data_IF_570420431529
#
_entry.id   IF_570420431529
#
_cell.length_a   1.000
_cell.length_b   1.000
_cell.length_c   1.000
_cell.angle_alpha   90.00
_cell.angle_beta   90.00
_cell.angle_gamma   90.00
#
_symmetry.space_group_name_H-M   'P 1'
#
loop_
_entity.id
_entity.type
_entity.pdbx_description
1 polymer ?
#
# COMPACT_ATOMS: atom_id res chain seq x y z
N UNK A 1 7.16 11.78 1.38
CA UNK A 1 7.42 10.08 1.41
C UNK A 1 5.74 9.73 0.92
N UNK A 2 5.67 8.54 -0.18
CA UNK A 2 4.37 8.26 -0.77
C UNK A 2 4.44 6.70 -0.33
N UNK A 3 3.08 6.17 0.25
CA UNK A 3 3.26 4.55 0.39
C UNK A 3 2.39 3.76 -0.41
N UNK A 4 2.46 2.72 -0.66
CA UNK A 4 1.54 2.07 -1.10
C UNK A 4 1.77 1.17 0.00
N UNK A 5 0.09 0.86 1.16
CA UNK A 5 -0.12 -0.26 1.55
C UNK A 5 -0.51 -1.82 0.60
N UNK A 6 -0.53 -2.88 0.98
CA UNK A 6 -0.98 -4.12 0.40
C UNK A 6 -1.99 -4.87 0.76
N UNK A 7 -2.65 -5.28 0.15
CA UNK A 7 -3.86 -5.99 0.49
C UNK A 7 -4.03 -6.77 2.02
N UNK A 8 -3.19 -7.31 2.11
CA UNK A 8 -3.15 -8.03 3.39
C UNK A 8 -2.73 -7.40 4.81
N UNK A 9 -2.74 -5.74 4.82
CA UNK A 9 -2.61 -4.77 5.60
C UNK A 9 -3.67 -4.59 6.13
N UNK A 10 -3.08 -4.43 7.97
CA UNK A 10 -4.29 -4.29 8.81
C UNK A 10 -5.07 -2.81 8.68
N UNK A 11 -6.01 -2.82 8.04
CA UNK A 11 -7.04 -1.41 7.70
C UNK A 11 -7.71 -0.86 9.19
N UNK A 12 -7.03 -1.21 10.23
CA UNK A 12 -7.16 -0.51 11.13
C UNK A 12 -5.78 0.45 11.89
N UNK A 13 -4.53 -0.11 11.39
CA UNK A 13 -3.24 0.68 11.47
C UNK A 13 -3.32 2.14 9.94
N UNK A 14 -3.44 1.54 8.85
CA UNK A 14 -3.93 2.53 7.80
C UNK A 14 -4.74 3.84 8.90
N UNK A 15 -6.10 3.32 9.00
CA UNK A 15 -7.08 4.73 9.22
C UNK A 15 -6.59 5.21 10.63
N UNK A 16 -5.38 4.39 11.38
CA UNK A 16 -5.09 5.55 12.71
C UNK A 16 -4.12 6.20 12.20
N UNK A 17 -3.75 5.45 11.35
CA UNK A 17 -1.77 6.48 10.49
C UNK A 17 -2.92 7.66 9.88
N UNK A 18 -3.86 7.48 8.95
CA UNK A 18 -4.68 8.86 8.47
C UNK A 18 -5.32 9.63 9.22
N UNK A 19 -5.98 9.20 10.59
CA UNK A 19 -5.88 10.34 11.75
C UNK A 19 -5.14 10.68 12.59
N UNK A 20 -3.87 10.51 12.18
CA UNK A 20 -2.94 10.96 12.94
C UNK A 20 -2.21 12.18 12.33
N UNK A 21 -1.93 12.15 11.06
CA UNK A 21 -1.60 12.83 9.92
C UNK A 21 -2.31 12.20 8.74
N UNK A 22 -3.05 13.41 9.06
CA UNK A 22 -4.07 13.67 7.35
C UNK A 22 -3.88 14.04 6.26
N UNK A 23 -2.60 14.42 6.09
CA UNK A 23 -1.76 14.65 4.88
C UNK A 23 -0.74 13.52 4.79
N UNK A 24 -0.45 12.54 5.13
CA UNK A 24 0.42 11.50 4.45
C UNK A 24 -0.07 10.63 3.55
N UNK A 25 0.45 10.63 2.18
CA UNK A 25 0.28 10.54 0.88
C UNK A 25 0.79 8.81 1.54
N UNK A 26 -0.61 7.97 1.75
CA UNK A 26 -0.59 6.32 1.64
C UNK A 26 -1.76 5.72 0.79
N UNK A 27 -1.98 5.07 0.58
CA UNK A 27 -3.01 4.40 -0.69
C UNK A 27 -2.73 2.96 -0.43
N UNK A 28 -4.12 2.25 -0.99
CA UNK A 28 -4.59 0.57 -0.18
C UNK A 28 -3.89 -0.04 -1.98
N UNK A 29 -3.77 -1.15 -2.47
CA UNK A 29 -3.65 -1.99 -3.69
C UNK A 29 -4.82 -1.74 -4.24
N UNK A 30 -5.84 -2.06 -3.48
CA UNK A 30 -7.29 -2.22 -3.67
C UNK A 30 -7.90 -0.80 -4.23
N UNK A 31 -7.14 0.28 -3.90
CA UNK A 31 -7.98 1.47 -4.44
C UNK A 31 -7.23 1.87 -5.52
N UNK A 32 -6.35 1.14 -6.22
CA UNK A 32 -5.33 1.14 -7.41
C UNK A 32 -5.81 0.45 -8.83
N UNK A 33 -5.48 1.22 -9.96
CA UNK A 33 -5.26 0.22 -10.84
C UNK A 33 -4.52 -1.49 -11.15
N UNK A 34 -3.84 -1.61 -10.09
CA UNK A 34 -3.13 -2.92 -10.28
C UNK A 34 -3.79 -3.49 -8.54
N UNK A 35 -5.08 -3.42 -8.41
CA UNK A 35 -5.30 -4.51 -7.39
C UNK A 35 -5.37 -6.05 -7.88
N UNK A 36 -5.34 -6.58 -7.41
CA UNK A 36 -5.30 -8.29 -7.72
C UNK A 36 -4.25 -8.83 -8.38
N UNK A 37 -3.29 -7.76 -8.77
CA UNK A 37 -2.39 -8.18 -9.68
C UNK A 37 -0.92 -8.83 -9.03
N UNK A 38 -0.24 -9.66 -9.43
CA UNK A 38 0.96 -10.70 -9.21
C UNK A 38 1.67 -9.23 -8.79
N UNK A 39 2.62 -10.21 -7.74
CA UNK A 39 4.02 -9.14 -7.50
C UNK A 39 4.76 -8.23 -8.28
N UNK A 40 5.26 -8.69 -9.80
CA UNK A 40 6.09 -7.99 -10.43
C UNK A 40 5.22 -6.84 -11.08
N UNK A 41 3.84 -7.14 -11.32
CA UNK A 41 3.53 -5.96 -11.93
C UNK A 41 3.05 -4.75 -10.59
N UNK A 42 2.77 -5.28 -9.61
CA UNK A 42 2.63 -4.59 -8.39
C UNK A 42 3.88 -3.67 -8.45
N UNK A 43 4.98 -4.25 -7.88
CA UNK A 43 6.35 -3.70 -8.05
C UNK A 43 6.79 -2.94 -9.16
N UNK A 44 6.58 -3.17 -10.29
CA UNK A 44 6.75 -1.91 -11.41
C UNK A 44 6.22 -0.59 -11.04
N UNK A 45 4.88 -1.01 -10.93
CA UNK A 45 3.69 0.22 -10.69
C UNK A 45 4.22 0.74 -9.57
N UNK A 46 5.16 0.29 -8.34
CA UNK A 46 5.13 1.01 -7.17
C UNK A 46 6.33 1.98 -7.47
N UNK A 47 7.77 1.27 -8.20
CA UNK A 47 8.61 1.62 -8.55
C UNK A 47 8.57 3.14 -9.69
N UNK A 48 7.48 3.09 -10.19
CA UNK A 48 6.90 3.93 -11.55
C UNK A 48 6.27 5.36 -10.46
N UNK A 49 5.72 5.00 -9.83
CA UNK A 49 4.57 5.74 -9.21
C UNK A 49 6.08 6.19 -8.40
N UNK A 50 6.78 5.99 -8.17
CA UNK A 50 7.93 6.25 -6.82
C UNK A 50 7.69 6.32 -5.43
N UNK A 51 6.54 5.67 -4.91
CA UNK A 51 6.03 4.54 -3.91
C UNK A 51 6.97 3.78 -3.10
N UNK A 52 6.68 3.88 -1.93
CA UNK A 52 7.17 2.70 -0.77
C UNK A 52 6.50 1.56 -0.73
N UNK A 53 6.45 0.49 -1.34
CA UNK A 53 5.80 -0.44 -0.56
C UNK A 53 5.48 -1.27 0.60
N UNK A 54 4.32 -1.13 1.31
CA UNK A 54 4.57 -1.81 2.69
C UNK A 54 3.78 -3.40 2.72
N UNK A 55 4.18 -4.12 2.59
CA UNK A 55 3.77 -5.61 2.59
C UNK A 55 4.06 -6.17 3.76
N UNK A 56 2.48 -7.00 4.36
CA UNK A 56 2.63 -7.88 4.95
C UNK A 56 2.80 -8.98 5.04
N UNK A 57 3.50 -9.99 5.12
CA UNK A 57 4.02 -11.42 4.66
C UNK A 57 3.24 -11.83 6.07
N UNK A 58 1.92 -12.56 6.51
CA UNK A 58 1.64 -13.51 7.58
C UNK A 58 1.99 -15.07 6.79
N UNK A 59 3.30 -15.56 7.35
CA UNK A 59 3.79 -16.83 7.37
C UNK A 59 2.40 -18.00 7.86
N UNK A 60 1.75 -18.51 7.02
CA UNK A 60 1.16 -19.60 7.37
C UNK A 60 2.12 -20.88 8.17
#
# INVERSE_FOLDING_TARGET
>A
MRFLIDEDFDNRIFRGLLRAEPLLDIIRVQDTVVSEADDPLILDWVARQRRILFSHDVKQ
#
